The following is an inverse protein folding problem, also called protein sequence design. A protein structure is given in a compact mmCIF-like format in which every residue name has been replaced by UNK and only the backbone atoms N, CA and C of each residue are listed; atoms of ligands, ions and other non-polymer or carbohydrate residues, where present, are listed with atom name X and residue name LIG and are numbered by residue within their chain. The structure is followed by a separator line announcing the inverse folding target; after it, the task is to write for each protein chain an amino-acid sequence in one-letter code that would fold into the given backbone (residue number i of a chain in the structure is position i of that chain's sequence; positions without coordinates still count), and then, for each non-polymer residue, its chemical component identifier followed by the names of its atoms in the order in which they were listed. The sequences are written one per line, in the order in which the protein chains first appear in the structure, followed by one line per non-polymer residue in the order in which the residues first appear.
data_IF_672604812760
#
_entry.id   IF_672604812760
#
_cell.length_a   1.000
_cell.length_b   1.000
_cell.length_c   1.000
_cell.angle_alpha   90.00
_cell.angle_beta   90.00
_cell.angle_gamma   90.00
#
_symmetry.space_group_name_H-M   'P 1'
#
loop_
_entity.id
_entity.type
_entity.pdbx_description
1 polymer ?
#
# COMPACT_ATOMS: atom_id res chain seq x y z
N UNK A 1 8.78 33.59 46.34
CA UNK A 1 7.52 32.93 46.45
C UNK A 1 7.23 32.49 44.74
N UNK A 2 7.44 31.17 44.65
CA UNK A 2 7.18 30.51 43.57
C UNK A 2 5.48 30.91 42.51
N UNK A 3 5.71 31.13 41.64
CA UNK A 3 4.03 30.99 40.63
C UNK A 3 4.82 29.87 39.57
N UNK A 4 3.83 28.12 39.95
CA UNK A 4 4.30 27.03 39.26
C UNK A 4 2.75 27.53 38.33
N UNK A 5 3.63 27.77 36.77
CA UNK A 5 2.37 27.68 35.73
C UNK A 5 2.56 26.37 35.63
N UNK A 6 1.38 25.50 35.99
CA UNK A 6 0.36 24.12 35.90
C UNK A 6 -0.36 24.17 34.23
N UNK A 7 0.55 24.07 32.86
CA UNK A 7 -0.48 24.18 31.95
C UNK A 7 -0.57 22.75 31.94
N UNK A 8 -1.81 22.39 32.47
CA UNK A 8 -2.54 21.37 32.13
C UNK A 8 -2.71 21.01 30.38
N UNK A 9 -1.98 20.17 30.04
CA UNK A 9 -2.04 19.68 28.74
C UNK A 9 -3.39 18.56 28.87
N UNK A 10 -4.44 18.56 29.19
CA UNK A 10 -5.50 17.71 28.50
C UNK A 10 -5.41 17.65 27.14
N UNK A 11 -5.02 16.71 26.81
CA UNK A 11 -5.06 15.40 25.59
C UNK A 11 -7.00 15.28 25.58
N UNK A 12 -7.29 16.18 24.59
CA UNK A 12 -8.75 15.92 24.24
C UNK A 12 -8.75 14.37 23.16
N UNK A 13 -8.64 13.57 24.06
CA UNK A 13 -8.94 12.08 23.28
C UNK A 13 -10.01 12.34 22.27
N UNK A 14 -9.95 13.34 20.97
CA UNK A 14 -10.97 12.88 19.48
C UNK A 14 -11.42 11.42 19.63
N UNK A 15 -12.34 10.96 20.20
CA UNK A 15 -12.84 9.84 19.48
C UNK A 15 -13.82 10.01 18.67
N UNK A 16 -12.60 9.81 17.81
CA UNK A 16 -12.96 9.26 16.21
C UNK A 16 -13.72 8.35 16.12
N UNK A 17 -15.18 8.36 15.79
CA UNK A 17 -16.04 7.31 15.61
C UNK A 17 -15.70 6.83 14.14
N UNK A 18 -14.67 5.62 14.56
CA UNK A 18 -14.40 4.56 13.29
C UNK A 18 -15.68 4.35 12.65
N UNK A 19 -15.91 5.34 11.50
CA UNK A 19 -16.84 4.85 10.08
C UNK A 19 -16.38 3.92 9.59
N UNK A 20 -15.33 3.62 9.51
CA UNK A 20 -14.36 2.57 8.65
C UNK A 20 -13.70 1.63 9.25
N UNK A 21 -13.62 0.36 8.77
CA UNK A 21 -12.78 -0.40 9.49
C UNK A 21 -11.86 -1.80 8.53
N UNK A 22 -10.86 -2.19 9.18
CA UNK A 22 -10.04 -3.25 8.35
C UNK A 22 -10.03 -4.08 9.32
N UNK A 23 -10.38 -5.05 8.80
CA UNK A 23 -11.05 -6.60 9.91
C UNK A 23 -10.21 -7.68 9.20
N UNK A 24 -9.35 -8.32 9.87
CA UNK A 24 -8.97 -9.45 9.71
C UNK A 24 -9.56 -11.11 10.60
N UNK A 25 -10.32 -11.48 9.12
CA UNK A 25 -11.09 -12.62 9.71
C UNK A 25 -10.33 -13.82 9.73
N UNK A 26 -9.13 -14.30 9.09
CA UNK A 26 -8.48 -15.02 9.29
C UNK A 26 -6.87 -15.13 9.44
N UNK A 27 -6.11 -15.88 10.36
CA UNK A 27 -4.59 -15.46 9.59
C UNK A 27 -4.02 -17.19 10.44
N UNK A 28 -2.73 -16.85 9.83
CA UNK A 28 -1.72 -18.04 10.00
C UNK A 28 -1.27 -18.06 11.79
N UNK A 29 -0.86 -18.94 12.58
CA UNK A 29 -0.21 -18.43 13.65
C UNK A 29 0.91 -18.04 14.20
N UNK A 30 1.41 -18.21 12.47
CA UNK A 30 3.20 -17.20 12.51
C UNK A 30 2.61 -15.84 11.83
N UNK A 31 1.66 -15.65 11.81
CA UNK A 31 1.23 -13.92 11.74
C UNK A 31 0.11 -13.35 12.75
N UNK A 32 1.05 -12.56 13.36
CA UNK A 32 0.18 -12.17 14.83
C UNK A 32 0.05 -10.76 14.50
N UNK A 33 -1.64 -10.62 14.27
CA UNK A 33 -2.09 -8.94 14.40
C UNK A 33 -2.46 -8.62 15.81
N UNK A 34 -1.57 -7.84 16.48
CA UNK A 34 -1.75 -7.23 17.91
C UNK A 34 -3.71 -6.68 18.11
N UNK A 35 -4.14 -7.09 19.10
CA UNK A 35 -5.89 -6.62 19.43
C UNK A 35 -5.21 -5.33 20.06
N UNK A 36 -5.82 -4.00 19.17
CA UNK A 36 -5.96 -2.63 19.82
C UNK A 36 -7.00 -1.82 18.94
N UNK A 37 -6.32 -0.79 19.31
CA UNK A 37 -7.65 0.62 18.53
C UNK A 37 -6.56 1.48 17.73
N UNK A 38 -5.39 0.90 17.22
CA UNK A 38 -4.70 1.96 16.27
C UNK A 38 -5.55 1.96 14.78
N UNK A 39 -5.28 2.94 14.79
CA UNK A 39 -5.90 3.32 13.22
C UNK A 39 -4.78 3.24 12.17
N UNK A 40 -5.19 2.49 11.07
CA UNK A 40 -4.41 2.04 9.72
C UNK A 40 -4.82 3.40 8.71
N UNK A 41 -4.06 3.55 7.84
CA UNK A 41 -4.34 4.23 6.61
C UNK A 41 -4.89 3.33 5.42
N UNK A 42 -5.92 3.81 5.11
CA UNK A 42 -6.01 3.40 3.52
C UNK A 42 -5.39 2.94 2.54
N UNK A 43 -4.16 4.17 2.43
CA UNK A 43 -3.20 4.36 1.32
C UNK A 43 -1.78 3.14 2.00
N UNK A 44 -1.97 2.77 3.07
CA UNK A 44 -1.16 1.70 3.67
C UNK A 44 -1.54 0.01 3.61
N UNK A 45 -2.62 -0.10 3.04
CA UNK A 45 -3.32 -1.61 2.93
C UNK A 45 -2.44 -1.84 1.95
N UNK A 46 -2.04 -1.38 0.62
CA UNK A 46 -1.22 -2.22 -0.14
C UNK A 46 0.29 -2.66 0.92
N UNK A 47 0.83 -1.69 1.63
CA UNK A 47 1.85 -2.09 2.01
C UNK A 47 1.82 -3.20 3.60
N UNK A 48 0.97 -2.92 3.89
CA UNK A 48 0.32 -4.33 5.44
C UNK A 48 0.30 -5.24 4.05
N UNK A 49 -0.56 -5.18 3.20
CA UNK A 49 -0.68 -7.08 2.71
C UNK A 49 1.06 -7.61 2.13
N UNK A 50 1.44 -6.26 1.69
CA UNK A 50 3.31 -6.95 1.22
C UNK A 50 4.14 -7.34 2.50
N UNK A 51 3.62 -6.43 3.54
CA UNK A 51 4.81 -7.06 4.83
C UNK A 51 3.95 -8.62 5.43
N UNK A 52 2.92 -8.48 5.07
CA UNK A 52 2.30 -9.77 6.12
C UNK A 52 2.94 -11.10 4.66
N UNK A 53 2.87 -10.76 3.65
CA UNK A 53 3.73 -11.86 2.91
C UNK A 53 4.83 -11.67 2.75
N UNK A 54 5.56 -10.77 3.74
CA UNK A 54 7.16 -10.79 3.72
C UNK A 54 7.94 -10.35 2.73
N UNK A 55 7.08 -9.05 2.22
CA UNK A 55 7.68 -8.62 0.80
C UNK A 55 8.73 -7.38 1.66
N UNK A 56 9.03 -6.13 1.02
CA UNK A 56 9.91 -4.99 1.46
C UNK A 56 8.45 -4.11 1.09
N UNK A 57 8.39 -3.12 1.75
CA UNK A 57 7.80 -1.68 1.23
C UNK A 57 8.72 -0.89 1.07
N UNK A 58 8.67 0.44 0.20
CA UNK A 58 9.61 1.38 -0.06
C UNK A 58 9.37 2.13 1.30
N UNK A 59 8.42 2.66 2.13
CA UNK A 59 8.73 3.43 3.39
C UNK A 59 8.15 2.23 4.69
N UNK A 60 8.14 2.47 5.59
CA UNK A 60 8.40 1.80 6.73
C UNK A 60 7.20 2.05 7.42
N UNK A 61 6.26 0.64 7.69
CA UNK A 61 4.87 1.02 8.17
C UNK A 61 5.04 1.26 9.72
N UNK A 62 5.22 2.08 10.34
CA UNK A 62 5.24 2.28 11.77
C UNK A 62 3.75 2.06 12.39
N UNK A 63 3.10 1.14 11.84
CA UNK A 63 1.96 0.69 12.65
C UNK A 63 1.90 -0.55 13.80
N UNK A 64 1.76 -0.30 14.84
CA UNK A 64 2.29 -2.02 16.40
C UNK A 64 1.02 -2.51 15.77
N UNK A 65 0.06 -2.73 14.89
CA UNK A 65 -1.00 -3.77 14.78
C UNK A 65 -0.85 -4.69 14.12
N UNK A 66 0.43 -5.00 13.58
CA UNK A 66 1.25 -6.50 12.82
C UNK A 66 2.38 -6.39 13.63
N UNK A 67 2.80 -7.67 14.27
CA UNK A 67 3.95 -7.78 14.81
C UNK A 67 5.03 -8.93 13.89
N UNK A 68 6.24 -8.64 13.96
CA UNK A 68 6.55 -9.53 13.17
C UNK A 68 6.84 -10.85 13.91
N UNK A 69 6.84 -11.85 12.88
CA UNK A 69 6.29 -12.71 12.61
C UNK A 69 8.31 -13.45 12.06
N UNK A 70 8.17 -14.91 12.21
CA UNK A 70 8.99 -16.14 11.59
C UNK A 70 9.52 -15.22 10.40
N UNK A 71 10.90 -15.43 10.26
CA UNK A 71 11.93 -15.18 8.72
C UNK A 71 11.37 -16.13 7.63
N UNK A 72 10.77 -16.85 8.15
CA UNK A 72 11.26 -18.17 6.65
C UNK A 72 9.75 -18.73 6.57
N UNK A 73 8.78 -18.43 7.56
CA UNK A 73 7.25 -18.72 7.31
C UNK A 73 6.36 -17.75 6.18
N UNK A 74 5.60 -17.28 5.29
CA UNK A 74 4.94 -16.92 4.55
C UNK A 74 3.52 -17.50 4.49
N UNK A 75 2.57 -16.71 4.75
CA UNK A 75 1.32 -17.18 4.03
C UNK A 75 1.47 -17.84 2.30
N UNK A 76 1.05 -18.50 2.38
CA UNK A 76 0.57 -19.43 0.75
C UNK A 76 -0.28 -18.20 0.28
N UNK A 77 -1.76 -17.37 0.91
CA UNK A 77 -2.27 -16.36 -0.09
C UNK A 77 -2.44 -15.78 1.04
N UNK A 78 -2.81 -14.27 0.47
CA UNK A 78 -3.80 -13.12 0.79
C UNK A 78 -4.93 -13.13 0.06
N UNK A 79 -6.19 -12.82 0.97
CA UNK A 79 -7.50 -12.19 0.16
C UNK A 79 -7.40 -11.19 0.91
N UNK A 80 -7.76 -10.10 0.12
CA UNK A 80 -8.37 -9.00 0.79
C UNK A 80 -9.74 -8.66 -0.09
N UNK A 81 -10.53 -8.50 0.55
CA UNK A 81 -12.27 -8.10 0.16
C UNK A 81 -12.58 -6.93 0.74
N UNK A 82 -12.65 -5.53 -0.17
CA UNK A 82 -13.00 -4.20 -0.06
C UNK A 82 -14.46 -4.48 -0.37
N UNK A 83 -15.37 -4.24 0.72
CA UNK A 83 -16.90 -4.04 0.76
C UNK A 83 -16.74 -2.29 0.90
N UNK A 84 -18.09 -1.63 0.04
CA UNK A 84 -18.09 -0.51 -0.13
C UNK A 84 -19.79 -0.33 0.39
N UNK A 85 -20.10 0.93 0.67
CA UNK A 85 -21.61 0.88 1.02
C UNK A 85 -22.12 0.58 2.55
N UNK A 86 -20.72 0.30 3.47
CA UNK A 86 -20.97 0.17 4.83
C UNK A 86 -19.93 0.29 5.58
N UNK A 87 -20.56 0.88 6.96
CA UNK A 87 -19.82 1.98 7.95
C UNK A 87 -18.84 0.55 8.29
N UNK A 88 -19.63 -0.31 9.23
CA UNK A 88 -18.84 -1.70 9.91
C UNK A 88 -19.83 -2.80 9.54
N UNK A 89 -18.93 -4.22 9.30
CA UNK A 89 -19.61 -5.25 9.13
C UNK A 89 -18.92 -6.25 10.51
N UNK A 90 -20.23 -6.92 11.19
CA UNK A 90 -20.06 -7.57 11.94
C UNK A 90 -19.69 -8.82 11.70
N UNK A 91 -18.60 -9.04 12.22
CA UNK A 91 -17.85 -10.59 11.48
C UNK A 91 -17.59 -11.04 12.95
N UNK A 92 -18.16 -11.55 13.87
CA UNK A 92 -18.27 -12.27 15.20
C UNK A 92 -16.70 -13.26 15.26
N UNK A 93 -16.58 -13.79 14.21
CA UNK A 93 -15.51 -14.75 14.21
C UNK A 93 -13.59 -14.13 13.72
N UNK A 94 -13.71 -13.00 13.76
CA UNK A 94 -12.77 -11.91 13.26
C UNK A 94 -11.29 -12.20 14.41
N UNK A 95 -10.17 -12.34 13.92
CA UNK A 95 -8.61 -12.06 14.64
C UNK A 95 -8.48 -10.67 15.48
N UNK A 96 -8.76 -9.43 14.52
CA UNK A 96 -8.85 -8.43 14.98
C UNK A 96 -9.11 -7.55 14.12
N UNK A 97 -9.87 -6.24 14.46
CA UNK A 97 -10.74 -5.39 13.92
C UNK A 97 -9.66 -4.18 14.18
N UNK A 98 -9.35 -3.18 13.18
CA UNK A 98 -8.96 -1.96 13.19
C UNK A 98 -9.87 -0.96 12.79
N UNK A 99 -9.63 0.65 13.38
CA UNK A 99 -10.15 1.55 12.68
C UNK A 99 -9.49 1.88 11.81
N UNK A 100 -10.03 2.61 10.25
CA UNK A 100 -9.80 2.57 8.70
C UNK A 100 -9.49 4.47 8.83
N UNK A 101 -8.65 4.90 8.62
CA UNK A 101 -8.41 6.49 8.64
C UNK A 101 -8.46 6.65 7.44
N UNK A 102 -8.27 7.68 6.65
CA UNK A 102 -7.96 8.04 5.15
C UNK A 102 -8.70 7.26 4.19
N UNK A 103 -9.97 6.45 4.26
CA UNK A 103 -10.36 5.48 3.14
C UNK A 103 -9.96 6.21 1.75
N UNK A 104 -8.80 6.04 0.89
CA UNK A 104 -8.40 6.63 -0.37
C UNK A 104 -8.72 5.10 -1.39
N UNK A 105 -9.04 5.24 -2.59
CA UNK A 105 -8.97 3.83 -3.17
C UNK A 105 -7.40 3.79 -3.43
N UNK A 106 -7.07 2.63 -3.45
CA UNK A 106 -5.66 1.62 -3.51
C UNK A 106 -6.17 0.41 -4.30
N UNK A 107 -5.09 0.15 -5.31
CA UNK A 107 -4.77 -0.92 -5.76
C UNK A 107 -3.48 -1.89 -5.55
N UNK A 108 -3.61 -2.95 -5.80
CA UNK A 108 -3.13 -4.13 -5.35
C UNK A 108 -1.51 -4.18 -6.40
N UNK A 109 -1.64 -3.78 -6.81
CA UNK A 109 -0.86 -3.51 -8.23
C UNK A 109 0.96 -3.97 -8.06
N UNK A 110 1.41 -2.93 -7.14
CA UNK A 110 2.66 -3.27 -6.36
C UNK A 110 3.05 -4.74 -5.80
N UNK A 111 2.02 -4.87 -5.58
CA UNK A 111 2.31 -6.56 -4.92
C UNK A 111 2.09 -7.13 -6.05
N UNK A 112 1.07 -7.22 -6.83
CA UNK A 112 0.75 -8.42 -7.77
C UNK A 112 2.35 -7.98 -8.62
N UNK A 113 2.46 -7.26 -9.04
CA UNK A 113 4.43 -7.14 -9.63
C UNK A 113 5.19 -7.40 -8.52
N UNK A 114 4.93 -7.84 -7.47
CA UNK A 114 6.40 -8.33 -6.55
C UNK A 114 6.18 -9.73 -6.70
N UNK A 115 4.77 -10.21 -6.68
CA UNK A 115 4.90 -11.57 -6.36
C UNK A 115 5.02 -12.07 -8.15
N UNK A 116 4.33 -11.68 -9.10
CA UNK A 116 4.85 -11.90 -10.49
C UNK A 116 6.60 -11.80 -10.64
N UNK A 117 7.25 -10.75 -10.30
CA UNK A 117 8.91 -10.85 -10.62
C UNK A 117 9.52 -11.78 -9.83
N UNK A 118 9.07 -11.91 -8.56
CA UNK A 118 9.72 -13.04 -8.02
C UNK A 118 9.42 -14.28 -7.71
N UNK A 119 8.14 -14.97 -8.58
CA UNK A 119 7.81 -16.15 -8.43
C UNK A 119 7.44 -16.76 -9.87
N UNK A 120 8.07 -15.70 -11.15
CA UNK A 120 7.92 -15.83 -12.54
C UNK A 120 7.95 -17.38 -13.38
N UNK A 121 8.57 -18.19 -12.18
CA UNK A 121 8.95 -19.33 -12.56
C UNK A 121 7.78 -20.62 -11.93
N UNK A 122 6.73 -20.47 -11.31
CA UNK A 122 6.00 -20.47 -10.60
C UNK A 122 5.02 -20.42 -11.40
N UNK A 123 3.47 -21.32 -9.99
CA UNK A 123 2.20 -20.86 -11.04
C UNK A 123 1.49 -19.56 -9.84
N UNK A 124 1.77 -18.41 -9.74
CA UNK A 124 1.06 -17.83 -8.72
C UNK A 124 -0.46 -17.53 -9.53
N UNK A 125 -0.97 -17.59 -8.40
CA UNK A 125 -3.10 -16.82 -8.80
C UNK A 125 -2.56 -15.11 -8.53
N UNK A 126 -2.86 -14.48 -9.34
CA UNK A 126 -2.95 -13.01 -8.98
C UNK A 126 -4.62 -12.77 -9.25
N UNK A 127 -5.63 -12.25 -8.51
CA UNK A 127 -7.06 -12.02 -9.13
C UNK A 127 -7.27 -10.71 -8.28
N UNK A 128 -7.17 -9.85 -9.38
CA UNK A 128 -7.88 -8.43 -8.73
C UNK A 128 -9.39 -8.38 -9.47
N UNK A 129 -10.58 -8.27 -8.64
CA UNK A 129 -11.36 -8.42 -9.33
C UNK A 129 -12.73 -7.22 -8.71
N UNK A 130 -13.38 -6.20 -9.38
CA UNK A 130 -14.18 -5.48 -9.59
C UNK A 130 -15.21 -5.37 -10.20
N UNK A 131 -16.47 -6.39 -10.27
CA UNK A 131 -17.55 -6.23 -10.38
C UNK A 131 -18.53 -4.98 -10.91
N UNK A 132 -18.51 -4.81 -10.47
CA UNK A 132 -19.76 -3.43 -10.78
C UNK A 132 -18.54 -2.72 -11.80
N UNK A 133 -17.78 -2.28 -11.47
CA UNK A 133 -16.80 -1.62 -12.58
C UNK A 133 -16.34 -2.38 -13.45
N UNK A 134 -16.64 -3.83 -13.54
CA UNK A 134 -16.86 -4.67 -15.12
C UNK A 134 -15.19 -4.80 -14.92
N UNK A 135 -14.60 -4.64 -14.09
CA UNK A 135 -12.66 -4.65 -14.15
C UNK A 135 -12.34 -6.30 -13.21
N UNK A 136 -11.69 -7.11 -14.58
CA UNK A 136 -11.00 -8.18 -14.03
C UNK A 136 -9.76 -8.19 -14.24
N UNK A 137 -8.56 -8.09 -13.80
CA UNK A 137 -7.19 -8.33 -13.75
C UNK A 137 -6.49 -9.01 -13.10
N UNK A 138 -6.03 -10.11 -14.24
CA UNK A 138 -5.06 -11.16 -13.67
C UNK A 138 -3.97 -11.53 -14.22
N UNK A 139 -2.84 -11.83 -13.30
CA UNK A 139 -1.59 -11.54 -14.00
C UNK A 139 -0.92 -13.48 -13.28
N UNK A 140 -0.10 -13.89 -14.14
CA UNK A 140 0.31 -15.35 -14.18
C UNK A 140 -0.52 -16.51 -15.05
N UNK A 141 0.34 -17.47 -14.69
CA UNK A 141 -0.19 -18.61 -16.12
C UNK A 141 -1.18 -19.16 -15.17
N UNK A 142 -1.96 -19.47 -14.09
CA UNK A 142 -2.60 -20.24 -13.73
C UNK A 142 -4.11 -19.30 -13.76
N UNK A 143 -3.87 -18.44 -14.64
CA UNK A 143 -5.19 -17.27 -14.95
C UNK A 143 -6.36 -18.18 -15.56
N UNK A 144 -5.76 -19.49 -16.65
CA UNK A 144 -6.87 -19.94 -17.45
C UNK A 144 -7.93 -20.55 -16.95
N UNK A 145 -7.86 -20.82 -15.21
CA UNK A 145 -8.45 -21.72 -14.32
C UNK A 145 -9.95 -20.11 -14.17
N UNK A 146 -9.56 -19.06 -13.93
CA UNK A 146 -10.52 -18.15 -13.81
C UNK A 146 -11.34 -17.25 -15.19
N UNK A 147 -10.97 -17.75 -16.34
CA UNK A 147 -11.37 -17.06 -16.92
C UNK A 147 -13.13 -16.87 -17.69
N UNK A 148 -13.64 -18.18 -17.20
CA UNK A 148 -14.61 -18.56 -17.31
C UNK A 148 -15.49 -17.96 -16.02
N UNK A 149 -14.73 -16.93 -15.11
CA UNK A 149 -15.44 -16.21 -14.12
C UNK A 149 -16.73 -15.39 -15.02
N UNK A 150 -17.52 -15.34 -14.76
CA UNK A 150 -18.41 -14.05 -14.89
C UNK A 150 -18.41 -12.72 -14.29
N UNK A 151 -17.11 -11.96 -15.40
CA UNK A 151 -17.25 -10.17 -15.06
C UNK A 151 -18.38 -9.43 -15.49
N UNK A 152 -18.98 -9.51 -16.54
CA UNK A 152 -19.57 -8.73 -17.11
C UNK A 152 -21.06 -8.72 -16.42
N UNK A 153 -22.01 -7.86 -16.19
CA UNK A 153 -23.38 -7.89 -15.63
C UNK A 153 -24.50 -8.90 -16.40
N UNK A 154 -24.04 -9.10 -17.97
CA UNK A 154 -24.67 -10.11 -19.19
C UNK A 154 -24.63 -11.66 -18.33
N UNK A 155 -22.87 -11.96 -18.09
CA UNK A 155 -22.87 -13.50 -17.70
C UNK A 155 -22.91 -13.29 -16.50
N UNK A 156 -22.69 -12.75 -15.51
CA UNK A 156 -23.08 -12.70 -14.24
C UNK A 156 -24.74 -13.05 -14.54
N UNK A 157 -25.81 -12.50 -14.81
CA UNK A 157 -27.23 -12.93 -15.19
C UNK A 157 -27.40 -14.09 -15.51
N UNK A 158 -26.42 -14.81 -16.34
CA UNK A 158 -27.18 -15.93 -17.12
C UNK A 158 -26.61 -16.76 -16.20
N UNK A 159 -24.99 -16.54 -15.28
CA UNK A 159 -24.43 -17.11 -14.02
C UNK A 159 -25.76 -17.56 -13.09
N UNK A 160 -26.39 -16.54 -12.79
CA UNK A 160 -27.74 -16.39 -11.74
C UNK A 160 -28.79 -17.72 -11.78
N UNK A 161 -28.89 -17.59 -13.43
CA UNK A 161 -30.20 -18.51 -13.89
C UNK A 161 -29.50 -19.82 -14.32
N UNK A 162 -28.57 -20.24 -14.00
CA UNK A 162 -27.50 -21.88 -14.35
C UNK A 162 -27.67 -22.44 -12.57
N UNK A 163 -27.64 -24.31 -12.94
CA UNK A 163 -27.47 -24.28 -11.94
C UNK A 163 -26.22 -24.58 -11.14
N UNK A 164 -26.36 -24.29 -9.43
CA UNK A 164 -25.50 -23.81 -8.56
C UNK A 164 -25.32 -22.57 -8.10
N UNK A 165 -26.45 -22.11 -9.02
CA UNK A 165 -26.79 -20.44 -8.37
C UNK A 165 -27.05 -20.64 -6.82
N UNK A 166 -26.27 -18.96 -6.51
CA UNK A 166 -26.56 -19.12 -5.20
C UNK A 166 -27.92 -18.77 -4.71
N UNK A 167 -28.81 -18.45 -5.54
CA UNK A 167 -30.40 -18.05 -5.38
C UNK A 167 -31.09 -19.14 -5.12
N UNK A 168 -30.37 -20.48 -5.08
CA UNK A 168 -31.50 -21.28 -4.52
C UNK A 168 -31.15 -22.00 -3.22
N UNK A 169 -30.01 -21.20 -2.34
CA UNK A 169 -29.29 -21.83 -1.27
C UNK A 169 -29.60 -20.82 -0.11
N UNK A 170 -29.66 -19.31 -0.76
CA UNK A 170 -29.65 -18.00 0.16
C UNK A 170 -30.77 -17.59 0.60
N UNK A 171 -31.07 -17.30 1.59
CA UNK A 171 -32.64 -16.82 2.04
C UNK A 171 -32.71 -15.14 1.67
N UNK A 172 -32.98 -15.26 0.78
CA UNK A 172 -33.78 -13.63 -0.26
C UNK A 172 -34.52 -12.91 0.40
N UNK A 173 -35.29 -13.11 1.17
CA UNK A 173 -35.57 -12.46 2.45
C UNK A 173 -36.41 -10.89 1.58
N UNK A 174 -35.76 -9.62 2.11
CA UNK A 174 -36.31 -9.02 1.44
C UNK A 174 -35.73 -8.55 -0.14
N UNK A 175 -34.85 -9.21 -0.53
CA UNK A 175 -33.92 -8.88 -1.72
C UNK A 175 -34.96 -9.39 -2.93
N UNK A 176 -34.71 -8.72 -4.01
CA UNK A 176 -35.49 -8.82 -5.38
C UNK A 176 -34.41 -9.54 -6.49
N UNK A 177 -35.41 -10.41 -6.92
CA UNK A 177 -34.38 -11.08 -8.14
C UNK A 177 -34.41 -10.38 -9.34
N UNK A 178 -35.54 -9.23 -9.37
CA UNK A 178 -35.70 -8.23 -10.47
C UNK A 178 -35.51 -6.69 -10.53
N UNK A 179 -34.86 -6.82 -9.23
CA UNK A 179 -34.30 -5.37 -9.05
C UNK A 179 -32.97 -5.20 -9.34
N UNK A 180 -32.60 -4.24 -10.40
CA UNK A 180 -30.93 -3.91 -10.90
C UNK A 180 -29.47 -4.16 -9.95
N UNK A 181 -30.16 -3.59 -8.63
CA UNK A 181 -29.60 -3.58 -7.64
C UNK A 181 -29.24 -4.32 -6.94
N UNK A 182 -29.98 -5.36 -6.89
CA UNK A 182 -30.54 -6.46 -5.32
C UNK A 182 -29.56 -8.02 -6.35
N UNK A 183 -29.75 -7.46 -7.98
CA UNK A 183 -28.76 -8.43 -8.44
C UNK A 183 -27.70 -8.06 -8.58
N UNK A 184 -27.20 -7.35 -9.02
CA UNK A 184 -24.89 -6.61 -8.66
C UNK A 184 -25.07 -6.67 -7.27
N UNK A 185 -25.53 -7.13 -5.72
CA UNK A 185 -25.30 -7.19 -5.18
C UNK A 185 -25.32 -9.15 -5.10
N UNK A 186 -26.60 -10.00 -5.24
CA UNK A 186 -26.70 -11.14 -5.40
C UNK A 186 -25.47 -11.22 -6.25
N UNK A 187 -24.79 -11.23 -7.52
CA UNK A 187 -23.81 -11.89 -8.12
C UNK A 187 -22.18 -11.52 -7.36
N UNK A 188 -22.43 -10.51 -6.90
CA UNK A 188 -20.68 -10.28 -6.28
C UNK A 188 -20.80 -11.39 -4.98
N UNK A 189 -22.13 -11.90 -4.34
CA UNK A 189 -22.13 -12.90 -3.41
C UNK A 189 -21.68 -14.51 -4.34
N UNK A 190 -23.00 -14.32 -5.33
CA UNK A 190 -22.36 -15.41 -6.61
C UNK A 190 -21.05 -15.65 -7.00
N UNK A 191 -20.22 -14.70 -7.11
CA UNK A 191 -18.86 -14.68 -7.53
C UNK A 191 -18.09 -15.25 -6.26
N UNK A 192 -17.99 -14.57 -5.12
CA UNK A 192 -17.23 -15.29 -3.52
C UNK A 192 -17.79 -16.74 -3.60
N UNK A 193 -19.00 -17.54 -3.67
CA UNK A 193 -18.95 -18.77 -4.07
C UNK A 193 -18.30 -19.51 -5.22
N UNK A 194 -18.17 -19.29 -6.54
CA UNK A 194 -17.58 -19.53 -7.76
C UNK A 194 -16.28 -19.39 -7.52
N UNK A 195 -15.23 -18.60 -6.98
CA UNK A 195 -14.24 -18.44 -6.29
C UNK A 195 -13.88 -19.50 -5.81
N UNK A 196 -14.75 -20.02 -4.70
CA UNK A 196 -14.29 -20.94 -3.93
C UNK A 196 -14.37 -22.53 -4.41
N UNK A 197 -15.61 -22.81 -5.40
CA UNK A 197 -15.60 -23.61 -6.22
C UNK A 197 -14.60 -24.45 -6.95
N UNK A 198 -14.01 -23.13 -7.72
CA UNK A 198 -13.12 -23.32 -8.60
C UNK A 198 -11.77 -23.78 -8.13
N UNK A 199 -11.72 -23.20 -6.81
CA UNK A 199 -10.87 -23.18 -5.66
C UNK A 199 -10.89 -24.81 -5.24
N UNK A 200 -11.49 -25.41 -4.62
CA UNK A 200 -11.98 -26.32 -4.58
C UNK A 200 -11.98 -27.29 -5.71
N UNK A 201 -11.83 -27.23 -6.97
CA UNK A 201 -11.50 -27.97 -8.10
C UNK A 201 -10.03 -28.16 -8.66
N UNK A 202 -9.88 -26.91 -8.31
CA UNK A 202 -8.23 -26.78 -8.44
C UNK A 202 -7.38 -26.91 -7.41
N UNK A 203 -7.85 -27.62 -6.00
CA UNK A 203 -7.03 -28.03 -5.16
C UNK A 203 -5.20 -27.86 -5.49
N UNK A 204 -4.77 -27.91 -6.31
CA UNK A 204 -3.28 -28.18 -6.74
C UNK A 204 -2.47 -26.60 -6.95
N UNK A 205 -3.63 -25.06 -7.07
CA UNK A 205 -3.20 -24.14 -7.06
C UNK A 205 -3.00 -23.91 -5.54
N UNK A 206 -3.68 -23.93 -4.65
CA UNK A 206 -3.16 -23.83 -2.99
C UNK A 206 -2.28 -24.22 -2.52
N UNK A 207 -1.87 -25.98 -3.17
CA UNK A 207 -0.36 -26.54 -2.69
C UNK A 207 0.68 -26.38 -3.16
N UNK A 208 1.06 -25.41 -4.33
CA UNK A 208 2.19 -24.69 -4.68
C UNK A 208 2.88 -24.05 -3.87
N UNK A 209 4.61 -23.54 -4.60
CA UNK A 209 4.96 -22.95 -3.33
C UNK A 209 4.87 -21.48 -3.50
N UNK A 210 4.45 -20.63 -4.67
CA UNK A 210 4.12 -19.34 -4.53
C UNK A 210 3.07 -19.02 -3.90
N UNK A 211 3.18 -17.70 -3.56
CA UNK A 211 2.03 -17.07 -2.89
C UNK A 211 0.75 -16.55 -4.19
N UNK A 212 -0.24 -17.04 -3.58
CA UNK A 212 -1.49 -16.07 -4.20
C UNK A 212 -1.50 -14.59 -3.61
N UNK A 213 -2.42 -13.86 -4.24
CA UNK A 213 -2.71 -12.80 -4.21
C UNK A 213 -4.38 -12.65 -4.81
N UNK A 214 -5.29 -12.54 -3.76
CA UNK A 214 -6.74 -12.13 -4.21
C UNK A 214 -7.14 -10.93 -3.26
N UNK A 215 -8.04 -9.92 -4.88
CA UNK A 215 -8.00 -8.59 -4.31
C UNK A 215 -9.56 -8.74 -5.09
N UNK A 216 -10.70 -8.38 -4.27
CA UNK A 216 -11.67 -8.11 -4.40
C UNK A 216 -12.80 -7.04 -4.20
N UNK A 217 -13.26 -6.27 -5.16
CA UNK A 217 -14.25 -5.58 -4.19
C UNK A 217 -15.46 -5.18 -4.77
N UNK A 218 -16.39 -5.32 -3.79
CA UNK A 218 -17.38 -5.58 -3.94
C UNK A 218 -18.28 -3.63 -3.59
N UNK A 219 -19.51 -3.78 -4.39
CA UNK A 219 -19.90 -2.60 -4.03
C UNK A 219 -21.49 -2.48 -4.04
N UNK A 220 -21.99 -4.34 -4.16
CA UNK A 220 -23.33 -4.23 -4.06
C UNK A 220 -24.55 -3.31 -3.05
N UNK A 221 -23.62 -3.72 -1.89
CA UNK A 221 -24.26 -2.83 -0.60
C UNK A 221 -24.63 -1.09 -0.69
N UNK A 222 -22.75 -0.67 -1.27
CA UNK A 222 -23.41 0.99 -1.82
C UNK A 222 -24.53 1.47 -2.61
N UNK A 223 -24.63 0.30 -4.42
CA UNK A 223 -25.54 0.79 -4.83
C UNK A 223 -26.96 0.27 -4.17
N UNK A 224 -27.36 -0.80 -3.14
CA UNK A 224 -28.62 -1.02 -2.21
C UNK A 224 -28.84 0.07 -1.14
N UNK A 225 -27.38 0.79 -0.61
CA UNK A 225 -27.76 1.74 -0.03
C UNK A 225 -28.32 2.83 -0.73
N UNK A 226 -28.07 3.00 -2.06
CA UNK A 226 -27.94 4.54 -2.70
C UNK A 226 -29.61 4.08 -3.05
N UNK A 227 -30.01 2.64 -3.14
CA UNK A 227 -31.22 2.91 -3.76
C UNK A 227 -32.75 2.63 -2.89
N UNK A 228 -32.45 1.99 -1.90
CA UNK A 228 -33.28 1.89 -0.61
C UNK A 228 -32.82 2.72 0.75
N UNK A 229 -32.01 2.95 0.94
CA UNK A 229 -31.19 3.73 1.98
C UNK A 229 -30.97 2.13 3.26
N UNK A 230 -29.83 3.19 4.27
CA UNK A 230 -29.55 2.00 5.11
C UNK A 230 -30.38 1.90 5.86
N UNK A 231 -31.50 2.13 6.55
CA UNK A 231 -32.36 2.11 6.99
C UNK A 231 -33.58 1.16 7.10
N UNK A 232 -33.25 0.72 5.44
CA UNK A 232 -34.25 -0.59 4.69
C UNK A 232 -33.94 -2.27 5.13
N UNK A 233 -35.49 -2.36 5.03
CA UNK A 233 -35.07 -3.99 5.28
C UNK A 233 -33.92 -4.51 4.32
N UNK A 234 -33.95 -4.13 3.47
CA UNK A 234 -33.44 -5.15 2.05
C UNK A 234 -31.59 -4.58 2.15
N UNK A 235 -31.72 -3.65 2.95
CA UNK A 235 -29.95 -2.94 2.96
C UNK A 235 -29.46 -3.79 4.08
N UNK A 236 -30.45 -4.19 5.19
CA UNK A 236 -30.19 -4.86 6.75
C UNK A 236 -29.85 -6.18 6.45
N UNK A 237 -30.78 -7.07 5.76
CA UNK A 237 -30.79 -8.02 4.65
C UNK A 237 -29.32 -8.73 4.09
N UNK A 238 -29.08 -7.88 3.63
CA UNK A 238 -28.17 -7.91 2.38
C UNK A 238 -26.89 -7.37 3.40
N UNK A 239 -26.60 -6.33 4.66
CA UNK A 239 -25.65 -6.72 5.43
C UNK A 239 -25.24 -7.65 6.02
N UNK A 240 -26.49 -8.82 6.71
CA UNK A 240 -26.07 -9.53 7.48
C UNK A 240 -25.70 -10.84 6.71
N UNK A 241 -26.14 -10.61 5.10
CA UNK A 241 -26.25 -11.76 4.55
C UNK A 241 -25.00 -11.62 3.75
N UNK A 242 -24.18 -10.83 3.40
CA UNK A 242 -22.59 -10.46 3.18
C UNK A 242 -21.77 -10.68 3.85
N UNK A 243 -22.10 -10.54 5.90
CA UNK A 243 -21.17 -10.93 6.37
C UNK A 243 -21.43 -11.95 6.93
N UNK A 244 -21.76 -12.76 6.82
CA UNK A 244 -22.38 -14.31 6.92
C UNK A 244 -21.55 -15.41 6.15
N UNK A 245 -21.74 -14.65 4.66
CA UNK A 245 -21.21 -15.39 3.16
C UNK A 245 -19.65 -15.28 3.64
N UNK A 246 -19.23 -14.13 4.08
CA UNK A 246 -17.42 -13.37 4.13
C UNK A 246 -17.13 -14.35 5.11
N UNK A 247 -17.83 -14.66 6.12
CA UNK A 247 -17.20 -15.71 7.46
C UNK A 247 -16.99 -17.01 6.54
N UNK A 248 -18.00 -17.55 5.65
CA UNK A 248 -17.59 -18.40 5.63
C UNK A 248 -16.57 -19.13 4.24
N UNK A 249 -17.13 -17.74 3.27
CA UNK A 249 -15.93 -17.70 2.21
C UNK A 249 -14.46 -17.52 3.09
N UNK A 250 -13.99 -16.69 3.84
CA UNK A 250 -12.63 -16.45 4.82
C UNK A 250 -12.56 -18.49 5.00
N UNK A 251 -13.58 -18.80 6.04
CA UNK A 251 -13.18 -20.39 6.26
C UNK A 251 -13.04 -21.41 5.47
N UNK A 252 -13.73 -21.16 4.83
CA UNK A 252 -13.72 -22.92 3.33
C UNK A 252 -11.89 -21.98 3.02
N UNK A 253 -11.44 -20.85 2.56
CA UNK A 253 -10.56 -20.52 1.91
C UNK A 253 -9.37 -20.36 2.51
N UNK A 254 -9.28 -20.53 3.95
CA UNK A 254 -8.54 -20.86 4.97
C UNK A 254 -7.92 -22.10 5.20
N UNK A 255 -9.26 -23.20 5.27
CA UNK A 255 -9.03 -24.28 5.06
C UNK A 255 -8.51 -25.06 4.10
N UNK A 256 -8.89 -24.55 2.88
CA UNK A 256 -8.31 -24.66 0.95
C UNK A 256 -6.27 -24.83 1.24
N UNK A 257 -6.13 -23.36 1.79
CA UNK A 257 -4.47 -23.12 1.77
C UNK A 257 -4.11 -24.03 3.04
N UNK A 258 -4.46 -24.70 3.69
CA UNK A 258 -4.20 -25.62 5.13
C UNK A 258 -4.17 -24.91 5.98
N UNK A 259 -4.52 -24.03 6.45
CA UNK A 259 -4.26 -22.67 7.57
C UNK A 259 -3.08 -21.88 7.24
N UNK A 260 -2.75 -21.62 5.73
CA UNK A 260 -1.68 -20.77 5.57
C UNK A 260 -1.79 -19.72 5.07
N UNK A 261 -3.11 -18.86 5.07
CA UNK A 261 -3.73 -17.67 3.65
C UNK A 261 -4.25 -16.68 4.98
N UNK A 262 -3.85 -15.43 5.06
CA UNK A 262 -4.49 -14.42 5.19
C UNK A 262 -5.62 -13.74 4.86
N UNK A 263 -6.88 -13.59 5.61
CA UNK A 263 -8.16 -13.10 4.98
C UNK A 263 -8.44 -12.06 6.14
N UNK A 264 -9.07 -10.69 4.81
CA UNK A 264 -8.89 -9.61 5.53
C UNK A 264 -9.85 -8.86 4.33
N UNK A 265 -10.74 -7.77 5.23
CA UNK A 265 -11.77 -7.27 4.84
C UNK A 265 -12.02 -5.97 5.01
N UNK A 266 -12.10 -4.90 3.78
CA UNK A 266 -12.01 -3.39 4.12
C UNK A 266 -13.61 -2.98 4.29
N UNK A 267 -13.78 -2.19 5.27
CA UNK A 267 -15.38 -1.74 5.33
C UNK A 267 -14.99 -0.33 4.79
N UNK A 268 -15.75 0.63 3.72
CA UNK A 268 -15.83 1.76 3.62
C UNK A 268 -17.15 2.32 3.41
N UNK A 269 -17.79 3.43 3.43
CA UNK A 269 -19.26 3.87 2.92
C UNK A 269 -19.20 4.25 1.88
N UNK A 270 -17.74 5.14 1.69
CA UNK A 270 -17.51 5.56 0.13
C UNK A 270 -16.10 5.65 0.34
N UNK A 271 -15.19 5.96 -1.12
CA UNK A 271 -13.78 6.19 -0.89
C UNK A 271 -13.87 7.87 -1.10
N UNK A 272 -12.85 8.39 -0.30
CA UNK A 272 -12.57 10.14 -0.20
C UNK A 272 -12.14 9.87 -0.90
N UNK A 273 -11.68 11.43 -2.16
CA UNK A 273 -11.30 11.90 -2.75
C UNK A 273 -9.71 11.80 -2.18
N UNK A 274 -8.69 11.47 -2.59
CA UNK A 274 -7.52 11.95 -2.05
C UNK A 274 -6.88 12.90 -1.72
N UNK A 275 -6.79 13.12 -0.19
CA UNK A 275 -6.48 14.62 0.33
C UNK A 275 -4.92 14.84 0.14
N UNK A 276 -4.28 14.91 -1.01
CA UNK A 276 -3.07 14.41 -1.66
C UNK A 276 -2.87 16.51 -0.85
N UNK A 277 -1.98 16.43 -0.09
CA UNK A 277 -1.42 17.72 0.54
C UNK A 277 -0.16 17.55 -0.14
N UNK A 278 0.03 18.34 -1.62
CA UNK A 278 1.27 18.88 -1.83
C UNK A 278 2.33 19.28 -0.86
N UNK A 279 2.96 18.16 -0.47
CA UNK A 279 4.46 18.42 -0.10
C UNK A 279 4.87 19.49 -0.58
N UNK A 280 5.27 20.03 -0.18
CA UNK A 280 6.16 21.36 -0.73
C UNK A 280 7.81 20.20 -0.47
N UNK A 281 8.02 20.20 -2.43
CA UNK A 281 9.57 19.61 -2.25
C UNK A 281 10.26 20.69 -1.75
N UNK A 282 10.83 19.76 -1.25
CA UNK A 282 12.06 19.92 -0.55
C UNK A 282 13.22 21.23 -1.36
N UNK A 283 13.00 21.00 -2.79
CA UNK A 283 13.63 21.08 -3.47
C UNK A 283 13.45 22.62 -4.47
N UNK A 284 11.95 22.95 -4.06
CA UNK A 284 11.32 24.45 -3.71
C UNK A 284 11.90 25.28 -3.51
N UNK A 285 13.32 25.66 -3.98
CA UNK A 285 13.60 26.88 -3.68
C UNK A 285 12.88 28.04 -3.39
N UNK A 286 12.89 29.06 -2.78
CA UNK A 286 12.02 30.23 -2.45
C UNK A 286 11.91 30.60 -3.58
N UNK A 287 10.62 30.36 -4.83
CA UNK A 287 11.34 31.67 -5.59
C UNK A 287 10.95 32.84 -5.08
N UNK A 288 12.20 33.38 -5.37
CA UNK A 288 12.10 34.95 -5.70
C UNK A 288 11.56 35.04 -6.59
N UNK A 289 10.07 35.87 -6.48
CA UNK A 289 9.25 35.64 -7.51
C UNK A 289 9.82 37.47 -8.06
N UNK A 290 10.58 36.90 -9.34
CA UNK A 290 11.04 38.13 -10.33
C UNK A 290 9.97 38.86 -10.61
N UNK A 291 10.07 39.81 -10.53
CA UNK A 291 8.35 40.90 -10.22
C UNK A 291 7.87 41.18 -11.63
N UNK A 292 8.21 40.47 -12.65
CA UNK A 292 7.57 40.50 -14.14
C UNK A 292 7.58 39.77 -14.81
N UNK A 293 6.86 38.37 -14.18
CA UNK A 293 6.51 36.74 -15.03
C UNK A 293 5.40 36.29 -14.71
N UNK A 294 4.30 36.36 -15.05
CA UNK A 294 3.14 35.45 -14.20
C UNK A 294 3.60 33.84 -14.59
N UNK A 295 3.89 33.79 -15.32
CA UNK A 295 4.18 32.38 -15.52
C UNK A 295 5.58 31.47 -15.18
N UNK A 296 6.12 30.46 -15.21
CA UNK A 296 6.80 29.71 -15.03
C UNK A 296 7.84 29.55 -16.33
N UNK A 297 8.20 30.81 -16.48
CA UNK A 297 9.20 30.35 -17.94
C UNK A 297 10.40 30.56 -17.85
N UNK A 298 11.17 29.55 -18.29
CA UNK A 298 12.76 28.86 -18.45
C UNK A 298 13.65 30.37 -17.99
N UNK A 299 14.73 30.02 -17.36
CA UNK A 299 15.63 31.16 -17.06
C UNK A 299 16.45 31.48 -18.23
N UNK A 300 16.03 32.82 -18.77
CA UNK A 300 17.39 33.08 -19.96
C UNK A 300 18.59 33.19 -19.97
N UNK A 301 19.13 31.92 -20.26
CA UNK A 301 20.83 32.10 -20.21
C UNK A 301 20.85 32.42 -21.62
N UNK A 302 21.90 33.07 -21.58
CA UNK A 302 22.70 33.88 -22.59
C UNK A 302 22.84 32.65 -23.92
N UNK A 303 22.46 33.09 -25.19
CA UNK A 303 22.91 32.46 -26.52
C UNK A 303 24.39 32.01 -26.23
N UNK A 304 25.21 32.79 -26.06
CA UNK A 304 26.63 32.60 -25.87
C UNK A 304 27.46 31.99 -24.17
N UNK A 305 26.47 31.64 -23.54
CA UNK A 305 26.29 31.13 -21.99
C UNK A 305 28.05 29.90 -21.92
N UNK A 306 27.64 29.20 -23.41
CA UNK A 306 28.90 28.02 -23.77
C UNK A 306 30.24 28.43 -23.79
N UNK A 307 30.50 29.88 -24.11
CA UNK A 307 31.56 30.73 -24.43
C UNK A 307 32.41 31.20 -23.39
N UNK A 308 31.40 31.96 -22.99
CA UNK A 308 31.69 32.72 -21.74
C UNK A 308 32.37 31.41 -20.26
N UNK A 309 31.37 30.36 -19.99
CA UNK A 309 31.70 29.48 -18.88
C UNK A 309 33.08 28.85 -19.50
N UNK A 310 33.28 28.44 -20.63
CA UNK A 310 34.95 27.92 -21.24
C UNK A 310 35.88 28.77 -20.37
N UNK A 311 35.60 29.93 -20.91
CA UNK A 311 36.52 31.23 -21.11
C UNK A 311 37.30 31.16 -19.72
N UNK A 312 35.78 31.32 -18.91
CA UNK A 312 36.03 31.36 -16.75
C UNK A 312 36.74 30.53 -16.66
N UNK A 313 35.99 29.04 -16.86
CA UNK A 313 36.43 27.86 -16.05
C UNK A 313 38.13 27.71 -16.57
N UNK A 314 38.82 28.06 -17.66
CA UNK A 314 39.88 27.37 -17.64
C UNK A 314 40.52 28.27 -17.80
N UNK A 315 40.83 30.01 -17.46
CA UNK A 315 41.43 31.01 -16.82
C UNK A 315 41.75 30.89 -15.48
N UNK A 316 40.69 30.33 -14.71
CA UNK A 316 40.61 30.26 -13.14
C UNK A 316 41.83 28.70 -13.40
N UNK A 317 41.14 27.80 -13.88
CA UNK A 317 42.48 26.84 -13.37
C UNK A 317 43.80 26.97 -13.86
N UNK A 318 43.82 27.90 -14.66
CA UNK A 318 45.38 28.08 -14.93
C UNK A 318 46.07 29.12 -13.74
N UNK A 319 45.28 30.15 -13.49
CA UNK A 319 45.10 31.26 -12.50
C UNK A 319 45.65 30.38 -10.84
N UNK A 320 44.87 29.21 -10.78
CA UNK A 320 44.94 28.58 -9.58
C UNK A 320 45.96 27.96 -9.44
N UNK A 321 46.57 27.09 -10.29
CA UNK A 321 47.62 25.91 -10.58
C UNK A 321 48.98 27.56 -10.89
N UNK A 322 48.89 28.19 -11.30
CA UNK A 322 49.98 29.18 -10.93
C UNK A 322 50.08 29.97 -9.78
N UNK A 323 49.12 29.82 -9.24
CA UNK A 323 49.12 30.50 -7.85
C UNK A 323 50.02 29.41 -6.81
N UNK A 324 49.50 27.91 -6.58
CA UNK A 324 50.29 26.86 -6.13
C UNK A 324 51.50 26.47 -6.12
N UNK A 325 51.92 26.72 -8.06
CA UNK A 325 53.43 26.73 -8.23
C UNK A 325 54.04 27.90 -7.55
N UNK A 326 54.04 28.88 -7.74
CA UNK A 326 54.45 30.21 -6.53
C UNK A 326 54.03 29.92 -5.46
N UNK A 327 53.85 29.16 -4.50
CA UNK A 327 53.37 29.33 -3.22
C UNK A 327 54.12 28.21 -2.87
N UNK A 328 54.47 26.80 -3.56
CA UNK A 328 55.74 25.71 -3.26
C UNK A 328 56.84 26.31 -3.69
N UNK A 329 57.34 26.94 -4.67
CA UNK A 329 58.81 27.39 -4.78
C UNK A 329 58.77 28.36 -3.83
N UNK A 330 57.71 29.02 -2.97
CA UNK A 330 58.24 30.06 -2.01
C UNK A 330 58.56 29.13 -0.44
N UNK A 331 57.38 28.39 -0.80
CA UNK A 331 57.48 27.38 0.69
C UNK A 331 58.72 26.41 0.86
N UNK A 332 59.33 25.98 -0.52
CA UNK A 332 60.69 25.15 -0.46
C UNK A 332 61.95 26.31 -0.98
N UNK A 333 62.25 27.30 -0.42
CA UNK A 333 63.06 28.38 -0.75
C UNK A 333 63.53 28.25 -0.12
N UNK A 334 65.31 27.86 -0.75
CA UNK A 334 66.35 27.49 0.52
C UNK A 334 67.13 28.57 1.06
N UNK A 335 66.71 28.72 2.03
CA UNK A 335 67.07 30.09 3.16
C UNK A 335 68.68 30.14 2.98
N UNK A 336 69.38 29.24 2.28
CA UNK A 336 71.15 29.39 2.38
C UNK A 336 71.35 29.15 3.38
N UNK A 337 72.07 27.68 3.76
CA UNK A 337 72.65 27.35 5.45
C UNK A 337 73.79 28.00 5.11
N UNK A 338 74.51 28.99 5.41
CA UNK A 338 75.28 29.82 5.64
C UNK A 338 75.25 30.77 6.84
N UNK A 339 76.72 30.52 7.56
CA UNK A 339 76.81 31.40 9.02
C UNK A 339 76.35 30.74 9.98
N UNK A 340 75.06 31.46 10.30
CA UNK A 340 74.59 31.10 11.50
C UNK A 340 73.50 29.53 11.66
N UNK A 341 72.88 29.07 11.19
CA UNK A 341 72.33 28.09 10.76
C UNK A 341 73.14 26.58 11.46
N UNK A 342 74.41 26.61 10.89
CA UNK A 342 75.25 25.51 11.11
C UNK A 342 76.16 26.08 12.72
N UNK A 343 76.12 27.20 13.16
CA UNK A 343 76.91 27.29 14.82
C UNK A 343 75.63 26.98 15.33
N UNK A 344 74.22 26.56 15.17
CA UNK A 344 73.04 26.68 15.94
C UNK A 344 72.92 24.83 16.00
N UNK A 345 73.45 23.96 14.68
CA UNK A 345 73.17 22.88 14.37
C UNK A 345 74.18 21.90 15.02
N UNK A 346 75.61 22.38 14.85
CA UNK A 346 76.92 21.92 15.20
C UNK A 346 77.48 22.36 16.75
N UNK A 347 77.32 21.54 17.77
CA UNK A 347 77.61 21.43 19.06
C UNK A 347 78.28 20.45 18.94
N UNK A 348 79.56 20.78 18.80
CA UNK A 348 80.87 19.57 19.04
C UNK A 348 81.32 19.60 20.66
N UNK A 349 80.54 18.99 21.87
CA UNK A 349 80.97 18.44 22.96
C UNK A 349 82.44 18.29 22.75
N UNK A 350 83.29 18.50 23.50
CA UNK A 350 84.75 18.01 23.77
C UNK A 350 84.24 17.49 25.01
N UNK A 351 85.05 16.01 24.82
CA UNK A 351 85.26 15.16 25.60
C UNK A 351 86.46 14.95 26.63
N UNK A 352 87.17 15.36 27.47
CA UNK A 352 88.14 15.53 28.35
C UNK A 352 89.01 14.01 28.18
#
# INVERSE_FOLDING_TARGET
NRYRFAICWRAASVAILALYSFTVLQAPEFVSFQKGDWPVSGEKIPDLVALTMGFSVQEDLLWPGLQAGPLFQRPRANILVVVRGVDSLALPQSVASYPLENPVPFTMDSVAETVHSLFAEDTPVVLQLAPSEERLYMLGKANAVFEDLPVTLQQIRARLSQDGSVLSSLPLNSLSRNAEADLLFLSEVQVLHDITALLQRHRHLAKDHSPDLYSLELSGLEELSRLYGPDSPQYRDATALLASVLQKFGQDVYGLYGNSSVVEVVTVKAFEAPLTRKSRSILESRQISNRGSLYNLAHKYDVEYAVVFNIVLWLMIVLALAVIVVAYNLWNMDPGYDSIIYRMTNQKIRMD
#
